data_IF_084984860802
#
_entry.id   IF_084984860802
#
_cell.length_a   1.000
_cell.length_b   1.000
_cell.length_c   1.000
_cell.angle_alpha   90.00
_cell.angle_beta   90.00
_cell.angle_gamma   90.00
#
_symmetry.space_group_name_H-M   'P 1'
#
loop_
_entity.id
_entity.type
_entity.pdbx_description
1 polymer ?
#
# COMPACT_ATOMS: atom_id res chain seq x y z
N UNK A 1 -5.91 -12.76 -13.22
CA UNK A 1 -7.23 -11.51 -13.33
C UNK A 1 -6.49 -10.29 -13.69
N UNK A 2 -7.26 -9.00 -13.99
CA UNK A 2 -6.68 -7.89 -14.64
C UNK A 2 -6.64 -6.58 -14.12
N UNK A 3 -7.63 -6.82 -13.10
CA UNK A 3 -7.42 -5.36 -11.58
C UNK A 3 -8.38 -4.41 -12.08
N UNK A 4 -8.03 -4.30 -13.47
CA UNK A 4 -8.73 -2.68 -14.21
C UNK A 4 -9.86 -2.70 -13.79
N UNK A 5 -10.09 -1.34 -13.63
CA UNK A 5 -11.87 -0.57 -13.54
C UNK A 5 -12.36 -1.36 -15.10
N UNK A 6 -13.56 -2.03 -14.81
CA UNK A 6 -14.58 -2.23 -15.80
C UNK A 6 -15.45 -1.56 -16.39
N UNK A 7 -15.38 -0.52 -17.70
CA UNK A 7 -16.11 0.82 -17.80
C UNK A 7 -15.88 0.65 -19.45
N UNK A 8 -17.12 -0.12 -20.78
CA UNK A 8 -17.96 -0.74 -19.41
C UNK A 8 -17.83 -1.89 -19.00
N UNK A 9 -18.57 -2.35 -18.28
CA UNK A 9 -18.55 -3.98 -17.11
C UNK A 9 -19.52 -4.81 -18.10
N UNK A 10 -18.36 -6.13 -18.26
CA UNK A 10 -19.00 -7.42 -19.11
C UNK A 10 -19.81 -8.07 -17.67
N UNK A 11 -20.13 -8.51 -17.60
CA UNK A 11 -21.15 -9.27 -16.53
C UNK A 11 -21.58 -11.03 -17.13
N UNK A 12 -20.65 -11.73 -16.91
CA UNK A 12 -21.44 -13.33 -16.84
C UNK A 12 -22.66 -13.53 -17.39
N UNK A 13 -22.95 -14.00 -18.36
CA UNK A 13 -24.63 -14.05 -18.98
C UNK A 13 -25.02 -15.56 -17.97
N UNK A 14 -24.45 -16.20 -17.36
CA UNK A 14 -24.26 -17.46 -16.68
C UNK A 14 -24.66 -17.36 -15.28
N UNK A 15 -23.90 -16.81 -14.63
CA UNK A 15 -24.13 -16.88 -13.38
C UNK A 15 -24.29 -15.12 -12.70
N UNK A 16 -24.01 -14.21 -13.84
CA UNK A 16 -24.62 -13.01 -13.53
C UNK A 16 -23.50 -11.69 -12.39
N UNK A 17 -22.70 -12.94 -11.50
CA UNK A 17 -21.70 -11.93 -10.45
C UNK A 17 -20.65 -11.55 -10.94
N UNK A 18 -20.03 -12.15 -11.97
CA UNK A 18 -18.42 -12.40 -11.76
C UNK A 18 -18.52 -10.84 -13.23
N UNK A 19 -17.72 -9.90 -13.34
CA UNK A 19 -17.98 -8.48 -14.14
C UNK A 19 -16.17 -8.93 -14.78
N UNK A 20 -16.03 -8.21 -16.10
CA UNK A 20 -14.48 -8.33 -16.84
C UNK A 20 -15.13 -7.06 -17.14
N UNK A 21 -13.66 -6.42 -17.84
CA UNK A 21 -13.35 -5.42 -18.26
C UNK A 21 -13.17 -5.39 -19.77
N UNK A 22 -13.54 -6.67 -20.18
CA UNK A 22 -13.37 -6.99 -21.85
C UNK A 22 -13.60 -8.27 -21.96
N UNK A 23 -14.32 -8.66 -23.72
CA UNK A 23 -14.43 -10.00 -24.26
C UNK A 23 -12.92 -10.69 -23.34
N UNK A 24 -11.78 -10.31 -24.23
CA UNK A 24 -10.18 -11.13 -23.50
C UNK A 24 -10.11 -11.29 -22.55
N UNK A 25 -10.39 -10.42 -21.49
CA UNK A 25 -10.16 -10.86 -20.05
C UNK A 25 -11.65 -12.22 -19.50
N UNK A 26 -12.38 -12.10 -19.98
CA UNK A 26 -13.67 -13.02 -20.02
C UNK A 26 -13.71 -14.14 -20.75
N UNK A 27 -12.59 -14.72 -21.54
CA UNK A 27 -12.14 -15.52 -22.71
C UNK A 27 -10.90 -16.51 -21.47
N UNK A 28 -10.07 -15.53 -21.22
CA UNK A 28 -8.97 -15.52 -20.02
C UNK A 28 -9.31 -16.24 -18.95
N UNK A 29 -10.62 -15.63 -18.43
CA UNK A 29 -10.93 -15.79 -17.04
C UNK A 29 -11.43 -17.13 -17.30
N UNK A 30 -12.65 -17.41 -18.13
CA UNK A 30 -13.40 -18.40 -18.61
C UNK A 30 -12.33 -19.85 -18.77
N UNK A 31 -11.22 -19.98 -19.16
CA UNK A 31 -10.41 -21.02 -19.86
C UNK A 31 -9.44 -21.45 -18.99
N UNK A 32 -9.24 -20.05 -17.40
CA UNK A 32 -7.84 -20.37 -16.26
C UNK A 32 -8.90 -20.74 -15.42
N UNK A 33 -10.10 -20.33 -14.84
CA UNK A 33 -10.71 -20.71 -13.59
C UNK A 33 -11.92 -20.14 -13.70
N UNK A 34 -12.91 -19.63 -14.04
CA UNK A 34 -14.22 -18.77 -14.09
C UNK A 34 -15.06 -19.97 -14.51
N UNK A 35 -14.76 -20.90 -14.96
CA UNK A 35 -15.17 -21.89 -15.44
C UNK A 35 -16.04 -23.55 -14.44
N UNK A 36 -14.98 -23.28 -13.91
CA UNK A 36 -15.31 -24.27 -12.69
C UNK A 36 -16.01 -23.38 -11.68
N UNK A 37 -15.95 -22.40 -11.39
CA UNK A 37 -16.15 -21.17 -10.05
C UNK A 37 -17.70 -21.14 -10.79
N UNK A 38 -18.22 -20.73 -12.01
CA UNK A 38 -19.48 -20.25 -12.93
C UNK A 38 -20.66 -20.73 -12.05
N UNK A 39 -21.74 -20.21 -11.52
CA UNK A 39 -22.86 -20.94 -11.44
C UNK A 39 -22.95 -21.49 -9.60
N UNK A 40 -21.76 -21.56 -8.68
CA UNK A 40 -21.43 -22.23 -7.46
C UNK A 40 -22.38 -20.71 -6.86
N UNK A 41 -23.63 -20.86 -6.15
CA UNK A 41 -23.93 -20.48 -4.86
C UNK A 41 -23.28 -20.39 -3.55
N UNK A 42 -22.02 -19.60 -3.82
CA UNK A 42 -21.19 -19.60 -2.37
C UNK A 42 -22.23 -19.08 -0.95
N UNK A 43 -23.24 -18.22 -1.26
CA UNK A 43 -24.39 -17.89 -0.29
C UNK A 43 -25.16 -19.32 1.13
N UNK A 44 -25.27 -20.13 -0.48
CA UNK A 44 -25.56 -21.38 0.32
C UNK A 44 -24.78 -22.56 1.42
N UNK A 45 -23.72 -22.10 0.71
CA UNK A 45 -22.75 -23.25 1.41
C UNK A 45 -22.29 -23.24 3.17
N UNK A 46 -22.83 -21.92 3.33
CA UNK A 46 -22.79 -21.83 5.51
C UNK A 46 -21.45 -21.59 5.53
N UNK A 47 -20.59 -21.02 4.65
CA UNK A 47 -19.32 -20.12 5.01
C UNK A 47 -19.54 -18.73 5.16
N UNK A 48 -18.85 -18.77 6.04
CA UNK A 48 -18.67 -16.76 5.89
C UNK A 48 -17.83 -16.47 5.08
N UNK A 49 -18.01 -14.81 5.10
CA UNK A 49 -17.57 -13.88 3.76
C UNK A 49 -15.88 -14.47 3.91
N UNK A 50 -15.21 -14.73 5.22
CA UNK A 50 -14.01 -14.84 5.05
C UNK A 50 -13.96 -16.30 4.95
N UNK A 51 -14.20 -17.09 5.09
CA UNK A 51 -14.27 -19.16 4.35
C UNK A 51 -14.22 -18.64 3.23
N UNK A 52 -15.22 -17.93 2.62
CA UNK A 52 -15.26 -17.69 1.43
C UNK A 52 -14.43 -17.28 0.25
N UNK A 53 -13.52 -16.29 0.80
CA UNK A 53 -12.27 -15.71 0.41
C UNK A 53 -11.17 -16.77 0.55
N UNK A 54 -10.88 -17.40 1.51
CA UNK A 54 -10.14 -18.57 1.77
C UNK A 54 -10.19 -19.99 0.30
N UNK A 55 -11.62 -19.97 0.38
CA UNK A 55 -12.16 -21.04 -0.30
C UNK A 55 -12.07 -21.22 -1.81
N UNK A 56 -12.01 -19.91 -2.14
CA UNK A 56 -12.24 -19.34 -3.27
C UNK A 56 -10.53 -19.23 -4.01
N UNK A 57 -9.56 -18.68 -3.01
CA UNK A 57 -8.34 -18.76 -3.18
C UNK A 57 -7.60 -20.20 -3.44
N UNK A 58 -7.96 -21.14 -2.66
CA UNK A 58 -7.78 -22.87 -2.47
C UNK A 58 -8.31 -23.04 -3.61
N UNK A 59 -9.36 -23.00 -4.44
CA UNK A 59 -9.41 -23.94 -5.71
C UNK A 59 -8.49 -22.68 -6.98
N UNK A 60 -8.26 -22.11 -7.28
CA UNK A 60 -7.26 -21.11 -8.10
C UNK A 60 -6.39 -21.14 -7.97
N UNK A 61 -5.61 -21.57 -6.61
CA UNK A 61 -4.28 -22.11 -6.42
C UNK A 61 -3.95 -23.54 -7.28
N UNK A 62 -4.80 -24.63 -6.44
CA UNK A 62 -4.71 -25.98 -6.80
C UNK A 62 -5.03 -26.02 -8.05
N UNK A 63 -5.73 -25.10 -9.02
CA UNK A 63 -6.04 -24.89 -10.64
C UNK A 63 -4.66 -24.73 -11.28
N UNK A 64 -4.11 -23.49 -10.55
CA UNK A 64 -2.62 -23.51 -11.50
C UNK A 64 -1.76 -24.50 -11.08
N UNK A 65 -1.25 -25.09 -9.89
CA UNK A 65 -0.73 -26.34 -9.73
C UNK A 65 -1.12 -27.46 -10.16
N UNK A 66 -2.06 -27.84 -10.61
CA UNK A 66 -2.34 -28.98 -11.61
C UNK A 66 -2.11 -28.31 -13.27
N UNK A 67 -2.56 -27.32 -13.43
CA UNK A 67 -2.17 -26.47 -14.90
C UNK A 67 -0.62 -26.66 -14.84
N UNK A 68 0.17 -26.17 -14.17
CA UNK A 68 1.63 -26.42 -13.76
C UNK A 68 2.38 -27.70 -14.32
N UNK A 69 1.81 -28.46 -13.23
CA UNK A 69 1.83 -30.07 -13.37
C UNK A 69 1.89 -30.91 -14.79
N UNK A 70 0.85 -30.45 -14.93
CA UNK A 70 0.28 -30.76 -16.59
C UNK A 70 0.89 -30.26 -18.04
N UNK A 71 2.03 -28.75 -17.61
CA UNK A 71 2.70 -28.32 -19.01
C UNK A 71 4.24 -29.24 -18.83
N UNK A 72 3.99 -29.93 -20.20
CA UNK A 72 5.49 -30.38 -20.43
C UNK A 72 6.26 -29.54 -20.95
N UNK A 73 6.19 -27.75 -21.40
CA UNK A 73 6.97 -27.27 -21.60
C UNK A 73 8.39 -27.07 -20.86
N UNK A 74 9.34 -27.46 -21.41
CA UNK A 74 10.51 -26.85 -21.16
C UNK A 74 10.78 -25.70 -21.43
N UNK A 75 11.02 -24.73 -20.27
CA UNK A 75 10.79 -23.72 -19.83
C UNK A 75 12.29 -23.24 -20.54
N UNK A 76 12.95 -23.37 -21.25
CA UNK A 76 14.26 -22.96 -21.51
C UNK A 76 14.45 -21.04 -21.60
N UNK A 77 14.46 -21.15 -19.93
CA UNK A 77 15.00 -19.46 -19.89
C UNK A 77 15.78 -19.54 -20.48
N UNK A 78 16.23 -18.63 -21.80
CA UNK A 78 17.56 -17.95 -22.43
C UNK A 78 17.62 -16.48 -21.32
N UNK A 79 18.52 -16.66 -20.96
CA UNK A 79 19.50 -15.63 -20.17
C UNK A 79 19.38 -14.65 -21.39
N UNK A 80 18.98 -13.40 -22.07
CA UNK A 80 20.08 -12.90 -23.50
C UNK A 80 20.14 -11.48 -22.08
N UNK A 81 21.71 -11.12 -21.86
CA UNK A 81 22.03 -9.81 -20.98
C UNK A 81 20.74 -8.77 -21.38
N UNK A 82 20.33 -8.42 -20.17
CA UNK A 82 19.60 -7.25 -19.71
C UNK A 82 17.88 -7.41 -20.57
N UNK A 83 17.57 -8.35 -20.59
CA UNK A 83 16.08 -8.84 -20.92
C UNK A 83 15.37 -9.45 -19.32
N UNK A 84 14.71 -8.95 -18.93
CA UNK A 84 13.84 -9.35 -17.14
C UNK A 84 14.10 -10.75 -17.05
N UNK A 85 14.49 -11.45 -16.47
CA UNK A 85 14.58 -12.84 -16.44
C UNK A 85 12.92 -12.95 -16.35
N UNK A 86 11.72 -14.07 -16.99
CA UNK A 86 10.63 -14.28 -17.06
C UNK A 86 10.62 -15.49 -16.00
N UNK A 87 9.83 -14.99 -15.03
CA UNK A 87 9.68 -16.57 -14.31
C UNK A 87 9.32 -17.81 -14.61
N UNK A 88 9.87 -18.60 -14.57
CA UNK A 88 9.50 -19.88 -14.83
C UNK A 88 8.02 -20.46 -13.99
N UNK A 89 6.95 -20.88 -14.67
CA UNK A 89 5.91 -22.06 -13.46
C UNK A 89 6.23 -22.52 -12.78
N UNK A 90 7.46 -23.76 -13.21
CA UNK A 90 7.94 -24.66 -12.59
C UNK A 90 8.84 -24.18 -11.18
N UNK A 91 9.94 -23.10 -11.07
CA UNK A 91 10.35 -22.17 -10.45
C UNK A 91 9.12 -21.84 -9.21
N UNK A 92 7.85 -20.80 -9.61
CA UNK A 92 6.77 -20.42 -8.91
C UNK A 92 6.47 -21.79 -8.05
N UNK A 93 6.11 -23.04 -8.67
CA UNK A 93 5.57 -24.30 -7.75
C UNK A 93 6.37 -24.61 -6.59
N UNK A 94 8.12 -24.96 -7.25
CA UNK A 94 8.74 -25.33 -6.47
C UNK A 94 9.12 -24.33 -4.97
N UNK A 95 9.21 -22.78 -5.18
CA UNK A 95 9.10 -22.08 -4.49
C UNK A 95 7.59 -22.10 -3.37
N UNK A 96 6.43 -22.14 -4.46
CA UNK A 96 5.09 -22.18 -3.33
C UNK A 96 5.58 -23.33 -2.30
N UNK A 97 5.92 -24.72 -3.01
CA UNK A 97 5.94 -25.83 -1.99
C UNK A 97 6.76 -25.76 -1.09
N UNK A 98 7.55 -24.81 -0.77
CA UNK A 98 8.75 -24.61 0.61
C UNK A 98 8.05 -23.23 1.13
N UNK A 99 6.75 -22.64 1.19
CA UNK A 99 6.27 -21.56 1.54
C UNK A 99 6.08 -22.02 2.99
N UNK A 100 6.51 -21.18 3.93
CA UNK A 100 6.08 -21.12 5.35
C UNK A 100 4.56 -21.38 5.56
N UNK A 101 3.78 -22.45 6.46
CA UNK A 101 2.03 -22.41 6.68
C UNK A 101 2.25 -22.15 8.21
N UNK A 102 3.06 -22.08 9.34
CA UNK A 102 2.73 -22.17 10.24
C UNK A 102 2.24 -23.40 10.96
N UNK A 103 1.74 -24.17 10.40
CA UNK A 103 0.31 -25.06 10.29
C UNK A 103 0.20 -25.48 11.65
N UNK A 104 1.04 -25.97 12.70
CA UNK A 104 1.73 -26.55 13.33
C UNK A 104 1.63 -25.95 14.81
N UNK A 105 1.59 -24.19 14.52
CA UNK A 105 1.11 -23.36 15.74
C UNK A 105 -0.20 -22.95 15.70
N UNK A 106 -1.05 -23.10 14.62
CA UNK A 106 -2.10 -22.95 14.66
C UNK A 106 -3.57 -23.61 15.87
N UNK A 107 -4.21 -23.06 15.84
CA UNK A 107 -4.76 -23.31 17.41
C UNK A 107 -6.00 -24.43 16.63
N UNK A 108 -6.25 -25.14 17.28
CA UNK A 108 -7.28 -26.72 17.14
C UNK A 108 -8.78 -26.25 16.39
N UNK A 109 -9.41 -24.74 16.96
CA UNK A 109 -10.64 -24.61 16.75
C UNK A 109 -10.32 -23.84 14.92
N UNK A 110 -8.74 -23.05 14.81
CA UNK A 110 -9.06 -22.14 13.45
C UNK A 110 -8.78 -23.26 12.51
N UNK A 111 -7.62 -24.35 13.00
CA UNK A 111 -7.75 -25.80 12.04
C UNK A 111 -9.20 -26.34 12.15
N UNK A 112 -9.77 -26.30 12.64
CA UNK A 112 -11.19 -26.98 12.33
C UNK A 112 -11.96 -26.52 11.57
N UNK A 113 -12.01 -24.94 11.79
CA UNK A 113 -12.79 -24.13 10.64
C UNK A 113 -12.18 -24.31 9.02
N UNK A 114 -10.90 -24.63 9.24
CA UNK A 114 -10.10 -24.72 7.91
C UNK A 114 -10.74 -26.18 7.26
N UNK A 115 -10.68 -27.10 7.72
CA UNK A 115 -11.28 -28.30 7.78
C UNK A 115 -12.67 -28.64 7.46
N UNK A 116 -13.00 -27.26 7.65
CA UNK A 116 -14.60 -27.45 7.67
C UNK A 116 -15.29 -27.34 6.14
N UNK A 117 -13.85 -25.51 5.32
CA UNK A 117 -13.55 -25.25 4.26
C UNK A 117 -13.32 -26.42 3.11
N UNK A 118 -11.86 -26.76 3.50
CA UNK A 118 -12.09 -27.93 2.77
C UNK A 118 -12.64 -29.22 2.64
N UNK A 119 -13.80 -29.49 3.34
CA UNK A 119 -15.15 -30.31 3.72
C UNK A 119 -16.38 -30.00 2.39
N UNK A 120 -16.65 -28.63 2.35
CA UNK A 120 -17.56 -27.87 1.47
C UNK A 120 -17.07 -28.04 -0.03
N UNK A 121 -15.84 -27.92 -0.08
CA UNK A 121 -15.25 -27.31 -1.49
C UNK A 121 -15.25 -29.21 -1.85
N UNK A 122 -14.90 -30.62 -1.29
CA UNK A 122 -14.57 -31.22 -1.67
C UNK A 122 -16.48 -32.11 -1.87
N UNK A 123 -17.22 -31.37 -1.31
CA UNK A 123 -18.94 -32.04 -1.90
C UNK A 123 -19.22 -31.51 -3.06
N UNK A 124 -18.44 -30.33 -3.55
CA UNK A 124 -18.80 -29.44 -5.05
C UNK A 124 -18.26 -30.57 -5.92
N UNK A 125 -18.53 -31.11 -6.93
CA UNK A 125 -18.44 -32.19 -7.64
C UNK A 125 -18.28 -31.63 -8.39
N UNK A 126 -18.01 -30.18 -9.37
CA UNK A 126 -16.64 -29.51 -10.27
C UNK A 126 -15.42 -29.09 -9.35
N UNK A 127 -14.56 -29.54 -7.93
CA UNK A 127 -13.87 -29.36 -7.21
C UNK A 127 -13.68 -30.68 -6.61
N UNK A 128 -14.09 -31.98 -7.01
CA UNK A 128 -13.76 -33.47 -6.10
C UNK A 128 -12.45 -33.40 -7.02
N UNK A 129 -12.22 -33.30 -8.16
CA UNK A 129 -11.27 -33.93 -8.80
C UNK A 129 -9.90 -33.26 -8.57
N UNK A 130 -9.64 -32.23 -8.22
CA UNK A 130 -8.71 -31.38 -8.23
C UNK A 130 -7.94 -31.36 -6.92
N UNK A 131 -8.07 -32.10 -6.01
CA UNK A 131 -7.77 -31.94 -4.25
C UNK A 131 -7.06 -33.37 -4.34
N UNK A 132 -6.22 -34.30 -5.34
CA UNK A 132 -6.23 -35.35 -4.88
C UNK A 132 -4.85 -35.27 -4.41
N UNK A 133 -4.41 -35.03 -3.24
CA UNK A 133 -3.30 -35.79 -2.20
C UNK A 133 -2.69 -37.30 -2.97
N UNK A 134 -1.80 -36.60 -3.60
CA UNK A 134 -0.81 -37.86 -4.18
C UNK A 134 -0.60 -39.14 -3.00
N UNK A 135 -0.44 -38.84 -1.71
CA UNK A 135 -0.01 -39.40 -0.43
C UNK A 135 -1.33 -40.05 -0.20
N UNK A 136 -1.49 -41.41 -0.41
CA UNK A 136 -2.84 -42.53 0.15
C UNK A 136 -2.78 -42.37 1.52
N UNK A 137 -1.83 -42.04 2.75
CA UNK A 137 -2.10 -41.89 3.83
C UNK A 137 -1.99 -40.43 4.65
N UNK A 138 -2.36 -39.48 3.48
CA UNK A 138 -2.10 -38.08 4.15
C UNK A 138 -3.64 -37.57 4.22
N UNK A 139 -4.20 -37.16 5.47
CA UNK A 139 -5.52 -36.47 5.53
C UNK A 139 -6.00 -35.86 4.58
N UNK A 140 -6.92 -35.70 3.54
CA UNK A 140 -7.43 -34.45 2.91
C UNK A 140 -7.69 -33.38 3.22
N UNK A 141 -8.39 -33.39 4.24
CA UNK A 141 -8.92 -32.13 4.95
C UNK A 141 -7.89 -31.42 5.36
N UNK A 142 -6.36 -31.87 5.78
CA UNK A 142 -5.29 -31.30 6.59
C UNK A 142 -4.70 -31.14 5.69
N UNK A 143 -4.07 -31.74 4.45
CA UNK A 143 -3.75 -31.46 3.32
C UNK A 143 -4.38 -29.95 3.25
N UNK A 144 -5.67 -30.17 2.92
CA UNK A 144 -6.57 -28.53 2.36
C UNK A 144 -5.72 -27.26 3.49
N UNK A 145 -6.28 -27.82 4.61
CA UNK A 145 -5.96 -26.82 5.77
C UNK A 145 -4.89 -26.20 5.56
N UNK A 146 -3.84 -27.03 4.89
CA UNK A 146 -2.75 -26.27 5.32
C UNK A 146 -1.68 -25.44 3.82
N UNK A 147 -2.87 -25.95 2.83
CA UNK A 147 -2.73 -24.77 2.24
C UNK A 147 -3.39 -23.28 2.60
N UNK A 148 -4.21 -23.43 3.35
CA UNK A 148 -5.18 -22.14 3.77
C UNK A 148 -4.34 -21.35 4.89
N UNK A 149 -3.39 -22.36 5.60
CA UNK A 149 -2.28 -21.66 6.45
C UNK A 149 -1.01 -21.03 5.67
N UNK A 150 -0.88 -21.39 4.85
CA UNK A 150 0.12 -21.00 4.02
C UNK A 150 -0.32 -19.35 3.27
N UNK A 151 -1.97 -19.69 2.83
CA UNK A 151 -1.82 -17.91 2.52
C UNK A 151 -2.59 -17.21 3.38
N UNK A 152 -2.48 -17.28 4.92
CA UNK A 152 -2.40 -16.27 5.53
C UNK A 152 -1.40 -15.61 6.39
N UNK A 153 0.12 -16.50 5.64
CA UNK A 153 1.28 -16.27 5.91
C UNK A 153 2.37 -15.73 4.98
N UNK A 154 1.78 -15.77 3.69
CA UNK A 154 2.03 -15.74 2.29
C UNK A 154 1.69 -14.68 1.19
N UNK A 155 0.17 -14.72 1.94
CA UNK A 155 -0.22 -13.79 0.50
C UNK A 155 -0.13 -12.30 0.79
N UNK A 156 -0.55 -11.97 0.05
CA UNK A 156 -0.19 -10.12 -0.42
C UNK A 156 -1.64 -9.38 -0.49
N UNK A 157 -2.11 -8.25 0.21
CA UNK A 157 -3.23 -7.49 -0.42
C UNK A 157 -2.59 -6.57 -1.68
N UNK A 158 -3.71 -6.82 -2.74
CA UNK A 158 -3.05 -5.96 -3.94
C UNK A 158 -3.91 -4.69 -4.13
N UNK A 159 -3.10 -4.01 -3.79
CA UNK A 159 -3.71 -2.35 -3.70
C UNK A 159 -3.70 -1.83 -5.45
N UNK A 160 -5.00 -0.74 -5.73
CA UNK A 160 -4.95 -0.09 -6.77
C UNK A 160 -3.73 0.92 -6.43
N UNK A 161 -3.98 1.98 -7.62
CA UNK A 161 -2.79 3.16 -7.49
C UNK A 161 -3.21 4.43 -6.49
N UNK A 162 -4.07 4.25 -5.66
CA UNK A 162 -4.83 4.91 -4.52
C UNK A 162 -4.42 4.52 -3.33
N UNK A 163 -3.71 3.09 -3.11
CA UNK A 163 -3.56 2.19 -2.43
C UNK A 163 -4.73 1.73 -1.38
N UNK A 164 -5.57 1.76 -2.50
CA UNK A 164 -6.79 1.26 -1.77
C UNK A 164 -6.70 -0.22 -2.18
N UNK A 165 -7.45 -1.39 -0.95
CA UNK A 165 -7.43 -2.80 -1.28
C UNK A 165 -8.38 -3.11 -2.02
N UNK A 166 -7.94 -3.93 -3.20
CA UNK A 166 -8.82 -4.41 -4.04
C UNK A 166 -8.90 -6.00 -4.79
N UNK A 167 -8.10 -6.55 -3.67
CA UNK A 167 -7.46 -8.46 -3.97
C UNK A 167 -7.16 -8.82 -2.97
N UNK A 168 -6.83 -9.82 -2.77
CA UNK A 168 -5.71 -10.67 -2.45
C UNK A 168 -5.21 -11.70 -3.40
N UNK A 169 -3.89 -11.99 -3.06
CA UNK A 169 -3.05 -12.68 -4.53
C UNK A 169 -1.57 -13.35 -3.46
N UNK A 170 -1.73 -14.85 -4.17
CA UNK A 170 -0.17 -15.41 -3.65
C UNK A 170 -0.09 -15.51 -4.74
N UNK A 171 1.79 -15.18 -4.64
CA UNK A 171 3.00 -14.40 -5.22
C UNK A 171 4.33 -14.80 -4.45
N UNK A 172 4.68 -15.89 -4.88
CA UNK A 172 5.42 -17.05 -3.93
C UNK A 172 7.15 -16.56 -4.49
N UNK A 173 7.16 -15.75 -5.37
CA UNK A 173 8.80 -15.17 -5.29
C UNK A 173 8.56 -13.67 -4.25
N UNK A 174 7.70 -12.86 -3.90
CA UNK A 174 7.43 -12.13 -3.52
C UNK A 174 7.51 -12.45 -2.11
N UNK A 175 7.01 -14.05 -1.88
CA UNK A 175 6.41 -14.28 -0.51
C UNK A 175 7.93 -14.62 0.42
N UNK A 176 9.12 -14.56 -0.44
CA UNK A 176 10.58 -14.74 -0.21
C UNK A 176 11.26 -13.82 0.95
N UNK A 177 10.85 -12.57 0.90
CA UNK A 177 11.31 -11.31 1.35
C UNK A 177 11.01 -11.28 2.55
N UNK A 178 11.97 -11.03 4.02
CA UNK A 178 11.70 -10.91 5.22
C UNK A 178 10.99 -9.51 5.29
N UNK A 179 10.63 -9.82 6.62
CA UNK A 179 9.78 -8.10 7.25
C UNK A 179 11.05 -7.58 7.50
N UNK A 180 10.84 -6.18 7.40
CA UNK A 180 11.34 -5.03 8.55
C UNK A 180 10.25 -3.44 8.29
N UNK A 181 9.43 -3.14 9.41
CA UNK A 181 9.32 -2.41 9.61
C UNK A 181 9.79 -0.97 9.14
N UNK A 182 11.35 -1.02 8.73
CA UNK A 182 12.15 -0.24 7.86
C UNK A 182 12.52 -0.48 6.83
N UNK A 183 11.64 -0.69 6.03
CA UNK A 183 12.18 -1.88 4.71
C UNK A 183 13.52 -1.14 3.84
N UNK A 184 13.72 -1.72 3.18
CA UNK A 184 14.53 -1.37 1.96
C UNK A 184 14.21 -1.70 0.63
N UNK A 185 13.22 -2.34 0.62
CA UNK A 185 12.44 -2.45 -0.73
C UNK A 185 11.07 -2.32 -0.51
N UNK A 186 10.32 -1.64 -1.59
CA UNK A 186 9.12 -1.34 -1.58
C UNK A 186 8.27 -2.48 -2.31
N UNK A 187 6.56 -3.02 -1.73
CA UNK A 187 6.00 -3.91 -3.21
C UNK A 187 4.89 -3.16 -3.67
N UNK A 188 5.15 -3.40 -4.86
CA UNK A 188 4.00 -2.35 -5.98
C UNK A 188 3.22 -3.45 -6.66
N UNK A 189 1.79 -3.03 -7.49
CA UNK A 189 1.01 -3.80 -8.48
C UNK A 189 1.55 -2.83 -9.84
N UNK A 190 1.24 -3.30 -10.93
CA UNK A 190 1.59 -3.14 -11.94
C UNK A 190 -0.01 -3.36 -12.57
N UNK A 191 -0.91 -2.99 -13.33
CA UNK A 191 -1.63 -3.24 -14.59
C UNK A 191 -1.90 -2.45 -15.60
N UNK A 192 -0.85 -2.13 -15.96
CA UNK A 192 -1.04 -1.82 -17.62
C UNK A 192 -1.60 -2.43 -18.53
N UNK A 193 -2.09 -1.59 -19.13
CA UNK A 193 -3.05 -2.25 -20.00
C UNK A 193 -2.36 -3.20 -21.60
N UNK A 194 -2.98 -4.65 -21.49
CA UNK A 194 -1.99 -5.27 -22.52
C UNK A 194 -0.87 -6.24 -21.78
N UNK A 195 -0.57 -6.26 -20.91
CA UNK A 195 0.37 -6.94 -19.63
C UNK A 195 -0.53 -7.65 -18.68
N UNK A 196 -0.32 -8.61 -18.47
CA UNK A 196 -0.68 -9.62 -16.92
C UNK A 196 -0.26 -8.64 -15.90
N UNK A 197 -0.58 -8.77 -14.82
CA UNK A 197 -0.40 -7.84 -13.81
C UNK A 197 1.13 -8.38 -12.63
N UNK A 198 1.42 -7.28 -12.47
CA UNK A 198 2.72 -7.82 -12.16
C UNK A 198 3.03 -7.29 -10.61
N UNK A 199 3.51 -7.94 -9.76
CA UNK A 199 4.22 -7.68 -8.34
C UNK A 199 5.65 -6.96 -8.78
N UNK A 200 5.59 -5.68 -8.54
CA UNK A 200 6.85 -5.28 -8.39
C UNK A 200 7.50 -5.24 -7.01
N UNK A 201 9.11 -5.22 -6.89
CA UNK A 201 9.77 -5.41 -5.48
C UNK A 201 11.06 -4.38 -6.19
N UNK A 202 10.81 -2.88 -5.89
CA UNK A 202 11.87 -1.93 -5.79
C UNK A 202 12.37 -1.48 -4.82
N UNK A 203 13.83 -1.59 -4.64
CA UNK A 203 14.71 -1.19 -3.86
C UNK A 203 14.26 0.82 -3.61
N UNK A 204 14.61 1.14 -2.45
CA UNK A 204 13.70 2.59 -1.85
C UNK A 204 14.97 3.08 -1.31
N UNK A 205 15.78 2.27 -0.72
CA UNK A 205 17.23 2.62 0.21
C UNK A 205 18.16 2.40 -0.67
N UNK A 206 19.90 2.56 -0.19
CA UNK A 206 20.86 2.19 -1.39
C UNK A 206 21.29 0.66 -0.02
N UNK A 207 21.54 -0.55 -0.85
CA UNK A 207 21.21 -1.60 -0.81
C UNK A 207 22.99 -2.31 -0.70
N UNK A 208 23.42 -2.21 0.10
CA UNK A 208 25.09 -2.95 0.20
C UNK A 208 25.14 -4.74 -0.14
N UNK A 209 26.08 -5.09 -0.93
CA UNK A 209 26.40 -6.61 -1.41
C UNK A 209 26.20 -7.14 -0.17
N UNK A 210 25.61 -8.47 0.06
CA UNK A 210 25.13 -9.43 1.02
C UNK A 210 24.01 -8.52 1.93
N UNK A 211 23.49 -7.63 2.10
CA UNK A 211 22.65 -6.59 2.33
C UNK A 211 21.33 -7.86 2.08
N UNK A 212 20.38 -8.08 3.11
CA UNK A 212 19.53 -8.56 3.16
C UNK A 212 17.61 -7.60 2.39
N UNK A 213 17.71 -8.25 1.16
CA UNK A 213 16.13 -7.60 0.80
C UNK A 213 14.73 -7.91 1.78
N UNK A 214 14.34 -6.60 2.56
CA UNK A 214 13.37 -7.06 3.41
C UNK A 214 12.30 -6.03 2.94
N UNK A 215 11.05 -6.37 2.94
CA UNK A 215 9.64 -5.45 2.74
C UNK A 215 8.79 -5.72 4.25
N UNK A 216 7.76 -4.67 4.02
CA UNK A 216 7.19 -4.47 5.11
C UNK A 216 5.64 -5.17 4.69
N UNK A 217 5.12 -6.35 6.03
CA UNK A 217 4.43 -6.96 5.73
C UNK A 217 2.57 -6.14 6.15
N UNK A 218 3.17 -4.98 6.96
CA UNK A 218 2.31 -4.27 7.87
C UNK A 218 2.38 -2.89 7.27
N UNK A 219 1.60 -2.28 7.75
CA UNK A 219 1.44 -0.79 7.84
C UNK A 219 2.81 -0.24 8.89
N UNK A 220 3.90 0.76 8.58
CA UNK A 220 4.73 0.99 9.07
C UNK A 220 4.28 1.69 9.94
N UNK A 221 2.71 2.57 9.79
CA UNK A 221 2.51 4.01 10.38
C UNK A 221 2.49 3.42 12.02
N UNK A 222 1.08 2.23 11.78
CA UNK A 222 1.18 1.85 13.56
C UNK A 222 2.10 1.87 14.69
N UNK A 223 1.99 2.26 16.09
CA UNK A 223 2.66 1.92 16.93
C UNK A 223 3.59 0.98 17.16
N UNK A 224 4.70 0.29 17.91
CA UNK A 224 5.78 -0.96 17.73
C UNK A 224 4.63 -1.67 18.15
N UNK A 225 4.21 -1.47 19.61
CA UNK A 225 2.96 -2.41 20.43
C UNK A 225 2.13 -3.20 19.44
N UNK A 226 1.24 -2.44 18.63
CA UNK A 226 0.12 -2.78 17.78
C UNK A 226 1.04 -3.63 16.66
N UNK A 227 2.15 -2.97 16.03
CA UNK A 227 3.08 -3.37 14.60
C UNK A 227 3.46 -5.24 15.61
N UNK A 228 4.24 -5.27 16.88
CA UNK A 228 4.20 -6.59 17.22
C UNK A 228 3.53 -7.45 17.39
N UNK A 229 1.99 -6.99 17.99
CA UNK A 229 0.75 -7.99 17.70
C UNK A 229 0.57 -8.31 16.65
N UNK A 230 -0.11 -7.37 15.71
CA UNK A 230 0.08 -8.23 14.24
C UNK A 230 1.09 -8.81 13.84
N UNK A 231 2.06 -8.89 14.26
CA UNK A 231 3.27 -9.69 13.27
C UNK A 231 3.29 -11.09 14.10
N UNK A 232 2.95 -11.14 15.33
CA UNK A 232 2.62 -12.13 15.85
C UNK A 232 1.60 -13.03 16.15
N UNK A 233 0.40 -12.59 15.66
CA UNK A 233 -1.07 -13.22 15.44
C UNK A 233 -0.97 -13.68 14.10
N UNK A 234 -0.21 -12.94 13.17
CA UNK A 234 -0.68 -13.58 11.23
C UNK A 234 0.55 -13.92 11.33
N UNK A 235 2.08 -13.88 11.36
CA UNK A 235 3.19 -14.18 10.84
C UNK A 235 3.62 -14.75 12.01
N UNK A 236 3.31 -14.90 13.52
CA UNK A 236 4.17 -16.12 14.26
C UNK A 236 5.53 -15.74 14.59
N UNK A 237 5.82 -14.14 14.44
CA UNK A 237 7.09 -13.73 14.81
C UNK A 237 7.30 -12.51 15.62
N UNK A 238 8.39 -12.06 16.27
CA UNK A 238 8.53 -10.68 17.09
C UNK A 238 9.78 -10.13 15.75
N UNK A 239 9.49 -8.88 15.35
CA UNK A 239 10.08 -8.36 14.59
C UNK A 239 11.45 -7.75 15.80
N UNK A 240 12.67 -7.59 15.05
CA UNK A 240 13.55 -6.62 15.55
C UNK A 240 14.24 -5.91 14.83
N UNK A 241 14.09 -5.68 13.99
CA UNK A 241 14.12 -4.58 12.84
C UNK A 241 14.45 -3.60 14.00
N UNK A 242 15.29 -2.31 13.47
CA UNK A 242 16.15 -0.82 13.97
C UNK A 242 14.47 -0.53 14.64
N UNK A 243 13.64 0.09 13.87
CA UNK A 243 12.72 0.54 14.73
C UNK A 243 11.72 -0.33 15.73
N UNK A 244 12.40 -1.26 15.88
CA UNK A 244 11.23 -2.42 16.88
C UNK A 244 12.65 -2.65 18.13
N UNK A 245 13.80 -2.52 17.58
CA UNK A 245 14.64 -2.88 18.77
C UNK A 245 15.21 -1.73 19.72
N UNK A 246 14.85 -0.57 19.14
CA UNK A 246 15.08 1.02 19.80
C UNK A 246 13.78 0.79 20.13
N UNK A 247 13.71 1.19 21.80
CA UNK A 247 12.32 1.60 22.15
C UNK A 247 12.43 2.91 22.04
N UNK A 248 12.15 3.16 20.75
CA UNK A 248 12.34 4.51 20.63
C UNK A 248 10.68 5.39 20.74
N UNK A 249 10.66 6.20 22.09
CA UNK A 249 9.19 6.38 23.11
C UNK A 249 8.80 7.48 21.61
N UNK A 250 9.39 7.63 20.66
CA UNK A 250 8.87 8.87 19.57
C UNK A 250 7.91 8.30 18.64
N UNK A 251 8.17 6.78 18.66
CA UNK A 251 7.39 6.32 17.30
C UNK A 251 5.81 5.67 17.82
N UNK A 252 6.33 5.19 19.50
CA UNK A 252 5.22 4.75 20.26
C UNK A 252 3.53 5.89 20.46
N UNK A 253 4.79 7.26 20.43
CA UNK A 253 3.43 8.45 20.82
C UNK A 253 3.12 8.83 19.67
N UNK A 254 3.50 9.05 18.43
CA UNK A 254 2.87 9.47 17.62
C UNK A 254 1.28 8.99 17.33
N UNK A 255 1.20 7.84 17.65
CA UNK A 255 0.38 6.97 16.88
C UNK A 255 -0.11 5.66 17.95
N UNK A 256 -0.41 6.29 18.95
CA UNK A 256 -1.05 5.54 20.09
C UNK A 256 -2.19 5.29 20.55
N UNK A 257 -2.72 3.96 20.93
CA UNK A 257 -4.01 3.94 20.73
C UNK A 257 -5.27 4.79 21.55
N UNK A 258 -6.30 5.31 20.58
CA UNK A 258 -7.28 6.14 21.57
C UNK A 258 -8.72 5.45 21.24
N UNK A 259 -9.61 5.56 22.02
CA UNK A 259 -11.27 5.19 22.16
C UNK A 259 -11.63 6.62 21.22
N UNK A 260 -12.80 6.07 20.75
CA UNK A 260 -13.59 6.87 19.49
C UNK A 260 -14.72 8.32 20.36
N UNK A 261 -13.48 8.41 21.56
CA UNK A 261 -14.69 9.92 22.05
C UNK A 261 -14.61 10.95 21.26
N UNK A 262 -15.09 11.65 20.61
CA UNK A 262 -14.95 12.72 19.38
C UNK A 262 -13.96 14.06 19.67
N UNK A 263 -13.12 13.91 19.04
CA UNK A 263 -11.88 15.30 19.73
C UNK A 263 -12.22 16.24 18.35
N UNK A 264 -13.15 16.41 17.33
CA UNK A 264 -13.11 16.67 15.67
C UNK A 264 -13.38 18.14 15.74
N UNK A 265 -13.58 18.51 16.67
CA UNK A 265 -13.72 20.56 17.08
C UNK A 265 -12.58 21.26 16.99
N UNK A 266 -11.77 20.50 17.63
CA UNK A 266 -10.18 21.10 18.21
C UNK A 266 -8.77 20.49 16.87
N UNK A 267 -9.07 19.70 16.28
CA UNK A 267 -8.49 19.66 15.28
C UNK A 267 -8.63 20.26 13.86
N UNK A 268 -10.04 20.40 13.47
CA UNK A 268 -10.63 21.36 12.53
C UNK A 268 -9.79 22.75 12.19
N UNK A 269 -10.27 23.09 13.51
CA UNK A 269 -9.91 24.81 14.41
C UNK A 269 -8.70 24.78 14.33
N UNK A 270 -7.68 23.82 14.55
CA UNK A 270 -6.05 24.40 14.16
C UNK A 270 -5.75 24.20 13.17
N UNK A 271 -6.83 23.23 12.13
CA UNK A 271 -6.00 23.23 10.33
C UNK A 271 -6.68 24.35 9.99
N UNK A 272 -7.80 24.88 10.32
CA UNK A 272 -7.86 26.30 9.93
C UNK A 272 -7.39 27.85 10.10
N UNK A 273 -6.95 27.38 11.32
CA UNK A 273 -6.21 28.56 11.79
C UNK A 273 -4.51 28.87 11.56
N UNK A 274 -4.07 27.54 10.65
CA UNK A 274 -2.43 27.28 10.22
C UNK A 274 -2.29 28.57 9.36
N UNK A 275 -1.60 29.46 9.53
CA UNK A 275 -0.99 30.07 8.35
C UNK A 275 0.25 29.43 7.75
N UNK A 276 0.27 28.75 6.64
CA UNK A 276 1.04 27.84 5.52
C UNK A 276 2.34 28.55 5.01
N UNK A 277 2.32 30.10 5.07
CA UNK A 277 3.98 30.42 5.16
C UNK A 277 4.60 30.00 5.24
N UNK A 278 4.98 29.56 6.93
CA UNK A 278 6.18 28.96 7.30
C UNK A 278 6.67 27.31 6.88
N UNK A 279 5.64 27.02 6.59
CA UNK A 279 5.46 25.82 6.40
C UNK A 279 6.29 25.11 4.90
N UNK A 280 5.88 26.36 3.85
CA UNK A 280 6.08 26.24 2.66
C UNK A 280 7.30 26.79 2.04
N UNK A 281 7.61 28.01 2.82
CA UNK A 281 8.54 29.22 1.87
C UNK A 281 10.62 28.63 2.21
N UNK A 282 9.93 27.94 3.32
CA UNK A 282 11.73 27.73 3.86
C UNK A 282 12.39 26.50 3.23
N UNK A 283 11.56 25.90 2.35
CA UNK A 283 11.74 24.86 1.46
C UNK A 283 12.71 25.00 0.21
N UNK A 284 12.74 26.64 -0.10
CA UNK A 284 13.50 27.16 -1.51
C UNK A 284 14.49 27.62 -0.86
N UNK A 285 14.97 27.69 0.57
CA UNK A 285 16.48 27.85 1.06
C UNK A 285 17.57 27.17 1.57
N UNK A 286 18.45 26.90 1.33
CA UNK A 286 19.52 26.14 2.25
C UNK A 286 20.13 27.08 3.42
N UNK A 287 19.05 27.84 3.89
CA UNK A 287 19.32 29.00 4.77
C UNK A 287 19.06 27.84 6.11
N UNK A 288 20.04 28.34 7.10
CA UNK A 288 19.92 27.57 8.64
C UNK A 288 18.60 27.70 9.42
N UNK A 289 17.86 26.14 9.27
CA UNK A 289 16.94 26.13 10.80
C UNK A 289 16.97 27.04 11.70
N UNK A 290 15.60 28.68 11.75
CA UNK A 290 15.69 28.78 12.54
C UNK A 290 14.66 28.36 13.83
N UNK A 291 14.85 28.61 14.71
CA UNK A 291 13.38 27.85 16.07
C UNK A 291 12.51 28.32 15.34
N UNK A 292 11.49 27.71 15.00
CA UNK A 292 10.24 28.49 14.83
C UNK A 292 9.72 28.89 16.50
N UNK A 293 9.04 30.43 16.64
CA UNK A 293 8.51 30.47 17.56
C UNK A 293 7.44 29.51 17.88
N UNK A 294 7.12 28.79 19.13
CA UNK A 294 6.22 27.84 19.59
C UNK A 294 4.75 28.38 19.04
N UNK A 295 3.77 27.72 17.76
CA UNK A 295 2.83 27.76 17.68
C UNK A 295 1.65 27.56 18.60
N UNK A 296 0.62 27.96 18.39
CA UNK A 296 -0.57 27.49 18.90
C UNK A 296 -1.05 26.40 19.48
N UNK A 297 -0.59 25.45 17.96
CA UNK A 297 -1.07 24.12 17.70
C UNK A 297 -0.18 23.15 17.79
N UNK A 298 0.09 22.44 18.51
CA UNK A 298 0.90 21.14 19.02
C UNK A 298 0.68 20.40 17.32
N UNK A 299 -0.13 20.28 17.11
CA UNK A 299 -0.54 19.22 15.48
C UNK A 299 0.47 20.41 14.19
N UNK A 300 -0.05 21.34 14.07
CA UNK A 300 0.90 22.38 13.40
C UNK A 300 2.18 22.68 13.36
N UNK A 301 2.88 23.16 14.71
CA UNK A 301 3.83 22.94 14.97
C UNK A 301 5.03 22.22 14.59
N UNK A 302 4.10 20.13 15.04
CA UNK A 302 5.11 19.45 13.92
C UNK A 302 5.14 19.03 13.06
N UNK A 303 3.75 19.78 12.18
CA UNK A 303 3.82 19.75 10.41
C UNK A 303 4.68 20.44 10.29
N UNK A 304 4.57 22.07 10.65
CA UNK A 304 5.63 22.52 10.07
C UNK A 304 6.96 22.51 10.16
N UNK A 305 7.64 21.74 11.66
CA UNK A 305 8.95 20.83 11.68
C UNK A 305 9.57 20.14 10.46
N UNK A 306 8.32 19.42 10.69
CA UNK A 306 8.93 18.20 10.28
C UNK A 306 8.85 18.23 8.55
N UNK A 307 8.32 18.96 7.80
CA UNK A 307 8.44 19.81 7.13
C UNK A 307 9.42 20.37 6.40
N UNK A 308 9.95 21.37 7.49
CA UNK A 308 11.30 21.79 7.15
C UNK A 308 12.63 20.96 7.01
N UNK A 309 12.19 20.22 8.48
CA UNK A 309 13.74 19.85 8.02
C UNK A 309 13.49 18.29 7.26
N UNK A 310 12.54 18.01 6.73
CA UNK A 310 12.67 16.36 5.85
C UNK A 310 12.40 16.46 4.95
N UNK A 311 11.76 17.62 4.12
CA UNK A 311 11.63 17.80 2.75
C UNK A 311 12.81 17.89 2.06
N UNK A 312 13.99 19.11 2.64
CA UNK A 312 15.24 19.21 2.41
C UNK A 312 16.16 18.04 1.87
N UNK A 313 15.80 17.15 2.85
CA UNK A 313 16.86 15.80 3.41
C UNK A 313 16.44 15.11 2.00
N UNK A 314 14.99 14.98 1.07
CA UNK A 314 14.95 13.95 0.04
C UNK A 314 16.13 13.99 -0.84
N UNK A 315 16.87 15.21 -0.77
CA UNK A 315 18.06 15.40 -1.07
C UNK A 315 19.74 14.84 -1.68
N UNK A 316 19.36 14.90 0.43
CA UNK A 316 20.73 14.59 1.36
C UNK A 316 20.78 13.11 1.35
N UNK A 317 22.46 12.68 1.38
CA UNK A 317 23.14 11.78 1.80
C UNK A 317 23.09 11.42 3.77
N UNK A 318 22.91 12.63 3.97
CA UNK A 318 22.64 13.00 5.20
C UNK A 318 21.77 11.81 6.21
N UNK A 319 22.53 11.16 7.33
CA UNK A 319 21.27 10.35 8.15
C UNK A 319 20.47 10.69 8.07
N UNK A 320 19.04 10.34 7.36
CA UNK A 320 18.06 11.10 7.79
C UNK A 320 16.99 10.37 8.78
N UNK A 321 17.50 8.87 9.40
CA UNK A 321 17.07 8.55 10.60
C UNK A 321 17.51 9.13 12.04
N UNK A 322 18.39 9.85 11.83
CA UNK A 322 18.43 10.24 13.08
C UNK A 322 17.57 12.03 12.93
N UNK A 323 17.18 12.83 12.08
CA UNK A 323 16.10 13.73 12.00
C UNK A 323 14.76 12.73 11.71
N UNK A 324 14.19 12.06 11.59
CA UNK A 324 12.63 11.81 11.64
C UNK A 324 12.76 11.47 13.16
N UNK A 325 13.68 10.14 13.86
CA UNK A 325 13.67 10.46 15.28
C UNK A 325 13.57 11.74 16.06
N UNK A 326 14.39 12.86 15.24
CA UNK A 326 14.36 14.10 16.08
C UNK A 326 12.78 14.51 16.35
N UNK A 327 12.05 14.67 14.45
CA UNK A 327 10.78 15.23 14.89
C UNK A 327 10.06 14.44 14.91
N UNK A 328 9.55 12.92 15.34
CA UNK A 328 9.15 12.01 16.41
C UNK A 328 8.75 12.30 17.29
N UNK A 329 10.20 13.15 17.78
CA UNK A 329 9.89 13.51 19.69
C UNK A 329 9.72 14.58 19.55
N UNK A 330 9.38 15.34 18.79
CA UNK A 330 8.46 17.02 19.35
C UNK A 330 6.75 16.64 19.50
N UNK A 331 6.41 15.69 19.46
CA UNK A 331 5.03 15.63 19.43
C UNK A 331 4.55 14.90 20.74
N UNK A 332 3.28 15.54 21.50
CA UNK A 332 2.75 15.40 22.49
C UNK A 332 2.06 14.64 22.42
N UNK A 333 1.80 13.20 23.48
CA UNK A 333 1.14 11.94 23.45
C UNK A 333 -0.56 11.75 22.93
N UNK A 334 -0.76 13.19 22.95
CA UNK A 334 -2.19 13.28 22.84
C UNK A 334 -3.18 13.16 21.91
N UNK A 335 -2.50 13.37 20.71
CA UNK A 335 -3.30 13.60 19.30
C UNK A 335 -2.76 12.48 18.26
N UNK A 336 -3.81 11.29 18.36
CA UNK A 336 -3.75 10.36 17.05
C UNK A 336 -4.58 10.34 16.91
N UNK A 337 -4.05 11.17 15.66
CA UNK A 337 -4.76 11.89 14.51
C UNK A 337 -4.75 11.50 12.55
N UNK A 338 -4.24 10.68 12.84
CA UNK A 338 -3.70 9.63 11.27
C UNK A 338 -4.53 9.23 11.05
N UNK A 339 -5.76 8.72 11.53
CA UNK A 339 -6.98 7.51 10.85
C UNK A 339 -8.07 8.70 11.02
N UNK A 340 -8.15 9.71 11.50
CA UNK A 340 -9.43 10.69 11.12
C UNK A 340 -8.23 11.99 9.91
N UNK A 341 -7.03 11.98 10.24
CA UNK A 341 -7.22 13.04 8.80
C UNK A 341 -7.07 12.04 7.49
N UNK A 342 -6.62 10.85 6.94
CA UNK A 342 -7.44 10.58 5.96
C UNK A 342 -8.75 10.48 5.71
N UNK A 343 -9.92 10.51 6.09
CA UNK A 343 -11.03 10.61 6.34
C UNK A 343 -11.40 11.83 5.41
N UNK A 344 -10.92 12.84 6.29
CA UNK A 344 -10.91 14.65 6.61
C UNK A 344 -10.16 14.85 5.25
N UNK A 345 -9.48 14.79 4.73
CA UNK A 345 -8.74 15.02 3.65
C UNK A 345 -9.45 14.57 2.15
N UNK A 346 -10.01 13.22 2.66
CA UNK A 346 -10.78 12.94 1.64
C UNK A 346 -12.29 13.11 1.62
N UNK A 347 -12.69 14.07 2.72
CA UNK A 347 -14.09 14.36 2.79
C UNK A 347 -14.20 15.96 2.15
N UNK A 348 -12.95 16.45 2.25
CA UNK A 348 -12.50 17.94 1.30
C UNK A 348 -12.19 17.85 -0.28
N UNK A 349 -11.73 16.21 -0.09
CA UNK A 349 -11.66 16.33 -1.35
C UNK A 349 -13.07 15.98 -2.31
N UNK A 350 -14.02 15.06 -1.77
CA UNK A 350 -15.15 14.75 -2.62
C UNK A 350 -16.05 16.02 -2.26
N UNK A 351 -15.91 17.19 -1.89
CA UNK A 351 -17.03 17.54 -1.53
C UNK A 351 -17.31 19.10 -2.07
N UNK A 352 -18.74 19.35 -2.48
CA UNK A 352 -18.96 20.92 -2.90
C UNK A 352 -19.58 21.02 -1.49
N UNK A 353 -18.42 21.65 0.05
CA UNK A 353 -19.07 22.57 0.93
C UNK A 353 -19.67 23.70 0.68
N UNK A 354 -20.61 24.66 1.21
CA UNK A 354 -20.71 25.53 1.41
C UNK A 354 -19.33 26.58 1.53
N UNK A 355 -17.89 26.03 1.47
CA UNK A 355 -16.86 26.58 1.63
C UNK A 355 -16.82 27.44 0.11
N UNK A 356 -15.94 28.30 -0.04
CA UNK A 356 -15.43 29.11 -1.18
C UNK A 356 -14.45 28.28 -1.89
N UNK A 357 -14.48 28.03 -3.14
CA UNK A 357 -13.50 26.72 -4.04
C UNK A 357 -12.12 27.16 -3.29
N UNK A 358 -12.35 28.69 -3.00
CA UNK A 358 -10.64 29.13 -2.60
C UNK A 358 -10.30 28.10 -1.08
N UNK A 359 -11.15 28.05 -0.39
CA UNK A 359 -11.22 27.74 0.98
C UNK A 359 -11.04 26.28 1.12
N UNK A 360 -11.81 25.57 0.46
CA UNK A 360 -11.57 24.17 -0.21
C UNK A 360 -10.50 23.74 -0.75
N UNK A 361 -9.62 24.54 -1.20
CA UNK A 361 -8.62 23.90 -2.05
C UNK A 361 -6.83 24.31 -0.34
N UNK A 362 -7.38 25.20 -0.21
CA UNK A 362 -6.98 25.87 1.10
C UNK A 362 -6.61 24.44 2.25
N UNK A 363 -7.89 24.43 2.97
CA UNK A 363 -8.08 23.09 3.63
C UNK A 363 -7.56 21.89 3.76
N UNK A 364 -7.67 21.79 2.07
CA UNK A 364 -7.17 20.13 1.59
C UNK A 364 -5.45 19.99 1.14
N UNK A 365 -5.16 21.53 0.89
CA UNK A 365 -4.06 21.38 1.04
C UNK A 365 -2.66 21.53 2.48
N UNK A 366 -3.69 22.20 3.24
CA UNK A 366 -3.39 21.98 4.82
C UNK A 366 -3.31 20.52 5.68
N UNK A 367 -4.34 19.62 5.32
CA UNK A 367 -4.54 18.34 5.76
C UNK A 367 -3.37 17.38 4.99
N UNK A 368 -3.25 17.58 3.79
CA UNK A 368 -2.07 16.99 2.64
C UNK A 368 -1.08 17.22 3.51
N UNK A 369 -0.53 18.07 3.96
CA UNK A 369 0.88 18.79 4.53
C UNK A 369 1.03 17.88 5.57
N UNK A 370 0.07 17.82 6.40
CA UNK A 370 -0.12 17.35 7.91
C UNK A 370 -0.07 15.66 7.59
N UNK A 371 -0.76 14.89 6.92
CA UNK A 371 -0.69 13.46 6.73
C UNK A 371 0.86 13.14 5.69
N UNK A 372 1.73 13.99 4.83
CA UNK A 372 2.76 13.79 4.70
C UNK A 372 3.73 14.04 5.72
N UNK A 373 3.67 15.35 6.44
CA UNK A 373 4.30 15.01 7.93
C UNK A 373 4.74 13.70 8.56
N UNK A 374 3.50 13.34 9.22
CA UNK A 374 3.41 11.73 9.44
C UNK A 374 3.72 10.60 8.84
N UNK A 375 3.99 11.26 7.07
CA UNK A 375 4.22 9.97 6.59
C UNK A 375 6.00 9.71 6.23
N UNK A 376 6.63 10.95 6.23
CA UNK A 376 8.00 11.42 6.03
C UNK A 376 8.56 10.75 7.35
N UNK A 377 7.55 10.76 8.72
CA UNK A 377 8.93 10.21 9.70
C UNK A 377 8.25 8.97 9.26
N UNK A 378 7.13 8.34 9.39
CA UNK A 378 6.63 6.68 9.40
C UNK A 378 7.82 6.04 8.58
N UNK A 379 8.02 6.52 7.53
CA UNK A 379 8.05 5.58 6.35
C UNK A 379 10.13 6.14 5.87
N UNK A 380 10.55 5.05 5.46
CA UNK A 380 11.88 5.43 4.28
C UNK A 380 11.92 6.57 3.53
N UNK A 381 12.45 7.75 2.97
CA UNK A 381 12.23 8.83 2.33
C UNK A 381 11.68 8.24 0.83
N UNK A 382 11.81 7.01 -0.19
CA UNK A 382 11.69 7.00 -1.34
C UNK A 382 10.40 5.80 -1.11
N UNK A 383 10.04 5.60 -0.31
CA UNK A 383 8.48 4.87 0.01
C UNK A 383 7.22 5.49 -0.92
N UNK A 384 6.87 4.48 -1.67
CA UNK A 384 5.84 4.95 -2.76
C UNK A 384 4.58 5.93 -2.25
N UNK A 385 4.28 5.56 -0.21
CA UNK A 385 3.34 6.29 0.26
C UNK A 385 3.65 8.35 0.19
N UNK A 386 4.84 8.11 0.84
CA UNK A 386 5.31 9.77 0.14
C UNK A 386 5.46 10.13 -0.60
N UNK A 387 6.13 9.73 -1.94
CA UNK A 387 5.76 10.06 -3.22
C UNK A 387 4.37 10.11 -3.31
N UNK A 388 3.23 9.70 -3.36
CA UNK A 388 2.01 9.82 -3.49
C UNK A 388 1.24 10.95 -3.10
N UNK A 389 1.80 10.98 -1.64
CA UNK A 389 1.14 12.13 -0.92
C UNK A 389 2.08 13.56 -1.45
N UNK A 390 3.15 13.53 -1.40
CA UNK A 390 4.18 14.37 -2.36
C UNK A 390 3.08 15.25 -3.75
N UNK A 391 2.73 14.25 -4.77
CA UNK A 391 2.35 14.46 -5.80
C UNK A 391 0.94 15.04 -5.46
N UNK A 392 0.17 14.40 -4.08
CA UNK A 392 -1.26 15.36 -3.84
C UNK A 392 -0.84 16.79 -3.39
N UNK A 393 0.05 16.88 -2.60
CA UNK A 393 0.58 18.40 -1.65
C UNK A 393 1.14 19.18 -3.08
N UNK A 394 1.63 19.09 -3.71
CA UNK A 394 2.11 19.46 -5.38
C UNK A 394 0.85 19.60 -6.07
N UNK A 395 -0.53 19.60 -6.28
CA UNK A 395 -1.40 19.56 -6.97
C UNK A 395 -1.98 20.30 -6.29
N UNK A 396 -2.36 20.31 -5.06
CA UNK A 396 -2.84 20.89 -4.08
C UNK A 396 -2.48 22.66 -3.67
N UNK A 397 -1.20 22.82 -3.59
CA UNK A 397 -0.56 23.87 -3.63
C UNK A 397 -0.72 24.14 -5.23
N UNK A 398 -0.66 24.26 -6.26
CA UNK A 398 -1.09 24.60 -7.42
C UNK A 398 -2.43 25.16 -7.76
N UNK A 399 -3.53 23.88 -6.74
CA UNK A 399 -5.07 24.50 -7.06
C UNK A 399 -5.42 25.56 -6.38
N UNK A 400 -4.82 25.55 -4.88
CA UNK A 400 -4.48 26.65 -4.10
C UNK A 400 -4.04 28.25 -4.54
N UNK A 401 -3.25 28.24 -5.34
CA UNK A 401 -2.27 28.79 -5.96
C UNK A 401 -3.15 30.06 -6.69
N UNK A 402 -3.66 28.99 -7.83
CA UNK A 402 -4.83 29.40 -8.90
C UNK A 402 -5.93 30.21 -8.47
N UNK A 403 -6.65 29.05 -7.64
CA UNK A 403 -8.06 29.76 -6.86
C UNK A 403 -7.53 31.35 -5.91
N UNK A 404 -6.01 31.27 -5.54
CA UNK A 404 -6.28 32.82 -4.77
C UNK A 404 -6.13 33.67 -5.63
N UNK A 405 -5.46 33.57 -7.16
CA UNK A 405 -5.18 34.59 -8.10
C UNK A 405 -6.73 34.87 -8.61
N UNK A 406 -7.27 33.89 -8.80
CA UNK A 406 -9.12 33.74 -9.48
C UNK A 406 -10.02 34.99 -8.49
N UNK A 407 -9.40 34.76 -7.40
CA UNK A 407 -10.43 35.38 -6.30
C UNK A 407 -9.20 36.70 -5.86
N UNK A 408 -8.49 37.45 -6.11
CA UNK A 408 -7.87 38.59 -6.20
C UNK A 408 -7.43 38.75 -4.83
N UNK A 409 -7.16 37.72 -4.57
CA UNK A 409 -5.98 37.30 -3.06
C UNK A 409 -4.79 37.61 -3.55
N UNK A 410 -3.59 37.96 -2.91
CA UNK A 410 -2.56 38.15 -2.61
C UNK A 410 -1.91 36.75 -2.48
N UNK A 411 -1.55 36.02 -3.48
CA UNK A 411 -0.97 34.44 -3.31
C UNK A 411 0.08 34.07 -1.88
N UNK A 412 -0.19 33.34 -1.43
CA UNK A 412 0.60 33.25 0.26
C UNK A 412 2.30 32.55 -0.46
N UNK A 413 2.39 31.77 -1.40
CA UNK A 413 3.35 31.75 -2.32
C UNK A 413 3.46 31.76 -2.95
N UNK A 414 4.65 31.41 -4.33
CA UNK A 414 4.98 31.90 -5.38
C UNK A 414 5.19 30.69 -6.43
N UNK A 415 4.81 31.13 -7.73
CA UNK A 415 5.10 29.52 -8.81
C UNK A 415 6.23 29.11 -8.49
N UNK A 416 7.36 29.53 -8.30
CA UNK A 416 8.53 29.14 -8.11
C UNK A 416 8.90 27.90 -6.98
N UNK A 417 7.89 28.60 -5.47
CA UNK A 417 7.52 27.19 -4.53
C UNK A 417 7.10 26.38 -5.08
N UNK A 418 5.95 26.03 -5.48
CA UNK A 418 5.34 25.05 -6.41
C UNK A 418 6.66 23.90 -7.06
N UNK A 419 6.81 24.42 -7.96
CA UNK A 419 8.14 23.79 -8.98
C UNK A 419 9.56 23.16 -7.69
N UNK A 420 9.59 23.97 -6.83
CA UNK A 420 10.44 23.40 -6.24
C UNK A 420 9.93 21.70 -5.44
N UNK A 421 8.72 22.61 -5.07
CA UNK A 421 7.99 20.76 -4.41
C UNK A 421 7.99 20.00 -5.23
N UNK A 422 7.66 20.19 -6.63
CA UNK A 422 7.48 19.44 -8.13
C UNK A 422 8.82 18.81 -7.95
N UNK A 423 10.33 19.52 -8.05
CA UNK A 423 11.18 18.60 -8.24
C UNK A 423 11.73 17.80 -6.79
N UNK A 424 11.23 18.15 -5.41
CA UNK A 424 11.72 17.29 -4.47
C UNK A 424 10.40 15.84 -4.80
N UNK A 425 8.96 16.40 -5.08
CA UNK A 425 8.42 14.82 -5.81
C UNK A 425 8.46 13.92 -6.52
N UNK A 426 9.52 14.95 -7.71
CA UNK A 426 9.81 14.14 -8.85
C UNK A 426 10.89 12.95 -8.56
N UNK A 427 12.19 13.11 -7.38
CA UNK A 427 13.44 12.10 -7.09
C UNK A 427 12.05 11.14 -6.23
N UNK A 428 11.41 11.38 -5.84
CA UNK A 428 10.68 10.35 -4.57
C UNK A 428 9.82 9.57 -5.85
N UNK A 429 9.39 9.64 -6.35
CA UNK A 429 8.27 9.40 -7.81
C UNK A 429 9.02 8.50 -8.73
N UNK A 430 10.74 8.90 -8.67
CA UNK A 430 10.90 8.29 -10.06
C UNK A 430 12.11 6.98 -9.72
N UNK A 431 12.32 7.22 -7.92
CA UNK A 431 12.53 5.91 -7.46
C UNK A 431 11.34 4.69 -7.54
N UNK A 432 10.41 5.62 -6.44
CA UNK A 432 9.49 4.67 -6.14
C UNK A 432 8.37 3.99 -6.72
N UNK A 433 8.27 4.51 -8.08
CA UNK A 433 6.95 4.27 -9.11
C UNK A 433 7.75 3.94 -10.45
N UNK A 434 6.61 3.05 -11.32
CA UNK A 434 7.52 3.01 -13.23
C UNK A 434 7.04 4.98 -13.77
N UNK A 435 7.45 4.97 -14.74
CA UNK A 435 7.56 6.49 -15.46
C UNK A 435 6.42 6.27 -15.81
N UNK A 436 4.95 5.06 -16.70
CA UNK A 436 3.95 4.86 -16.73
C UNK A 436 2.72 4.94 -15.59
N UNK A 437 2.93 5.04 -14.50
CA UNK A 437 2.29 5.01 -13.10
C UNK A 437 1.73 6.46 -13.20
N UNK A 438 0.36 6.07 -12.69
CA UNK A 438 -0.51 7.88 -12.52
C UNK A 438 0.13 8.41 -11.84
N UNK A 439 0.81 8.03 -11.06
CA UNK A 439 1.67 9.66 -9.93
C UNK A 439 2.56 9.43 -10.91
N UNK A 440 3.46 9.10 -11.50
CA UNK A 440 4.63 10.07 -12.84
C UNK A 440 3.65 10.58 -13.36
N UNK A 441 2.71 9.93 -14.08
CA UNK A 441 1.79 10.59 -15.02
C UNK A 441 1.46 12.36 -14.82
N UNK A 442 0.93 12.02 -13.44
CA UNK A 442 0.34 13.01 -12.52
C UNK A 442 1.19 14.46 -12.38
N UNK A 443 2.68 13.63 -11.96
CA UNK A 443 3.64 15.08 -11.86
C UNK A 443 4.14 15.07 -12.96
N UNK A 444 4.16 14.89 -14.12
CA UNK A 444 4.58 15.31 -15.79
C UNK A 444 3.95 15.98 -16.37
N UNK A 445 2.22 15.83 -16.21
CA UNK A 445 1.30 17.05 -16.41
C UNK A 445 1.11 18.32 -15.79
N UNK A 446 1.23 17.95 -14.07
CA UNK A 446 1.45 19.32 -13.49
C UNK A 446 2.61 19.93 -13.87
N UNK A 447 4.05 19.68 -14.30
CA UNK A 447 4.69 20.47 -14.63
C UNK A 447 4.59 20.89 -16.00
N UNK A 448 4.00 19.90 -16.91
CA UNK A 448 3.37 20.97 -18.06
C UNK A 448 2.58 21.92 -18.02
N UNK A 449 1.31 22.28 -17.06
CA UNK A 449 0.60 23.08 -17.16
C UNK A 449 1.35 24.24 -16.31
N UNK A 450 2.34 23.88 -15.59
CA UNK A 450 2.58 25.36 -14.45
C UNK A 450 3.71 25.74 -15.63
N UNK A 451 4.25 25.17 -16.37
CA UNK A 451 5.29 25.63 -17.51
C UNK A 451 5.19 26.71 -18.96
N UNK A 452 3.08 25.86 -18.93
CA UNK A 452 2.29 26.59 -19.62
C UNK A 452 1.80 27.43 -19.53
N UNK A 453 1.58 28.05 -17.97
CA UNK A 453 0.88 29.37 -18.13
C UNK A 453 1.76 30.24 -17.78
N UNK A 454 3.27 30.47 -18.40
CA UNK A 454 4.21 31.57 -18.92
C UNK A 454 3.69 31.90 -20.96
#
# INVERSE_FOLDING_TARGET
MCFRPAKPALRCSKCHETIFCSQTCFGKAWSKWHKALCGIKWSEQGLSQQDLTDAIMLIRVLMAIRDISNDKSSDQVRSSKGVAVKESLNETSSIYSTLMTHYDSITPTKKHRWREIARVLLTIPALSIWTVCKDPDEDAYDHLARHISLFHCNSFTVHDQHYDSIADGTFPFGSQFNHSCYPNCSLGFDFLQGREPLMLIKAIEDISTGQELVISYIDGINGVAERQRHLKEHYYFTCQCKRCSTQDFAWSRILGEMSLTDPTCDVVEQIHDWHLQTALVHILGNDIYQPLQPMSSPLVTFATTVLQWLIPQVYSTANVDDLQSRAARSITPKEALLPWLIPLNRYYDNLITDDTELDRHVNLLKTSLIVLAFYLVSYPRYHPMVGYQLVRVCSHMWNALLAMEMNGEKPIWSEDVVKAWVEHSERVVRVAYEPDSESSQQLIMLKQVIDTDN
#
